data_IF_490169573264
#
_entry.id   IF_490169573264
#
_cell.length_a   1.000
_cell.length_b   1.000
_cell.length_c   1.000
_cell.angle_alpha   90.00
_cell.angle_beta   90.00
_cell.angle_gamma   90.00
#
_symmetry.space_group_name_H-M   'P 1'
#
loop_
_entity.id
_entity.type
_entity.pdbx_description
1 polymer ?
#
# COMPACT_ATOMS: atom_id res chain seq x y z
N UNK A 1 8.61 -17.42 13.15
CA UNK A 1 9.02 -16.74 12.25
C UNK A 1 8.06 -15.68 12.06
N UNK A 2 8.63 -14.22 11.78
CA UNK A 2 7.68 -12.83 11.29
C UNK A 2 7.70 -13.29 9.80
N UNK A 3 6.50 -13.60 9.05
CA UNK A 3 6.11 -13.63 7.81
C UNK A 3 6.30 -12.11 7.31
N UNK A 4 6.51 -11.70 5.79
CA UNK A 4 6.60 -10.36 5.28
C UNK A 4 5.41 -9.32 5.90
N UNK A 5 6.00 -8.42 6.13
CA UNK A 5 5.02 -7.15 7.08
C UNK A 5 4.16 -6.41 5.28
N UNK A 6 4.61 -6.31 4.28
CA UNK A 6 3.60 -6.14 3.12
C UNK A 6 4.15 -7.45 2.17
N UNK A 7 2.71 -7.29 1.36
CA UNK A 7 2.59 -8.28 0.39
C UNK A 7 2.43 -7.67 -1.03
N UNK A 8 2.65 -8.55 -2.11
CA UNK A 8 2.67 -7.59 -3.52
C UNK A 8 1.74 -7.30 -3.49
N UNK A 9 1.47 -6.18 -4.14
CA UNK A 9 0.08 -5.57 -4.90
C UNK A 9 -0.47 -4.24 -3.96
N UNK A 10 0.56 -4.40 -2.37
CA UNK A 10 0.06 -3.43 -1.80
C UNK A 10 0.60 -2.31 -1.78
N UNK A 11 -0.53 -0.85 -1.41
CA UNK A 11 -0.13 0.36 -1.24
C UNK A 11 0.71 0.72 -0.20
N UNK A 12 1.54 1.38 -0.69
CA UNK A 12 2.97 2.06 0.50
C UNK A 12 3.18 3.59 0.49
N UNK A 13 4.19 4.03 1.72
CA UNK A 13 4.52 5.16 1.46
C UNK A 13 6.15 4.94 2.24
N UNK A 14 6.86 6.13 1.92
CA UNK A 14 7.82 5.76 2.86
C UNK A 14 7.71 6.76 4.29
N UNK A 15 8.39 5.99 5.20
CA UNK A 15 8.06 6.27 6.72
C UNK A 15 8.68 7.84 7.01
N UNK A 16 8.03 8.59 7.68
CA UNK A 16 8.70 9.66 7.33
C UNK A 16 10.45 10.50 8.05
N UNK A 17 11.04 9.11 9.00
CA UNK A 17 12.52 9.17 8.69
C UNK A 17 13.09 8.65 7.05
N UNK A 18 12.85 8.35 6.74
CA UNK A 18 13.12 7.87 5.28
C UNK A 18 12.68 8.86 4.36
N UNK A 19 11.88 9.82 4.47
CA UNK A 19 11.54 10.85 3.56
C UNK A 19 12.58 11.57 3.92
N UNK A 20 12.73 12.41 4.65
CA UNK A 20 13.89 13.51 5.92
C UNK A 20 15.06 12.86 5.41
N UNK A 21 15.49 11.81 4.88
CA UNK A 21 16.59 11.17 4.44
C UNK A 21 16.57 11.03 2.87
N UNK A 22 15.81 11.74 2.30
CA UNK A 22 15.34 12.20 0.55
C UNK A 22 14.94 10.96 0.06
N UNK A 23 13.87 10.16 0.56
CA UNK A 23 12.94 9.25 0.37
C UNK A 23 12.08 10.20 -0.66
N UNK A 24 11.61 9.69 -1.87
CA UNK A 24 10.29 10.10 -2.50
C UNK A 24 9.23 10.09 -1.69
N UNK A 25 8.78 10.90 -1.55
CA UNK A 25 7.10 11.48 -0.86
C UNK A 25 5.94 10.55 -1.84
N UNK A 26 4.87 10.63 -1.06
CA UNK A 26 3.96 9.98 -2.06
C UNK A 26 3.41 8.40 -1.90
N UNK A 27 2.48 7.74 -3.02
CA UNK A 27 2.43 6.56 -3.27
C UNK A 27 3.23 5.80 -3.59
N UNK A 28 3.33 4.71 -3.18
CA UNK A 28 4.40 2.96 -4.06
C UNK A 28 3.30 1.96 -4.16
N UNK A 29 3.62 1.53 -4.80
CA UNK A 29 2.67 -0.16 -4.90
C UNK A 29 4.21 -1.02 -5.10
N UNK A 30 4.27 -1.94 -3.66
CA UNK A 30 4.78 -3.43 -3.82
C UNK A 30 4.53 -4.33 -4.77
N UNK A 31 5.64 -4.01 -6.16
CA UNK A 31 5.66 -4.89 -7.31
C UNK A 31 6.36 -6.25 -6.66
N UNK A 32 7.29 -6.60 -5.83
CA UNK A 32 8.16 -7.65 -6.15
C UNK A 32 8.75 -7.55 -4.08
N UNK A 33 8.45 -8.78 -3.45
CA UNK A 33 9.75 -9.28 -2.72
C UNK A 33 11.11 -9.45 -3.34
N UNK A 34 11.92 -8.98 -2.38
CA UNK A 34 13.31 -9.26 -2.81
C UNK A 34 13.94 -10.10 -1.81
N UNK A 35 15.08 -10.82 -1.62
CA UNK A 35 15.65 -11.19 -0.90
C UNK A 35 16.16 -10.45 0.39
N UNK A 36 16.19 -10.73 1.29
CA UNK A 36 16.31 -10.06 2.75
C UNK A 36 18.04 -9.32 2.09
N UNK A 37 18.40 -8.23 3.24
CA UNK A 37 19.58 -7.75 3.08
C UNK A 37 20.19 -7.07 4.30
N UNK A 38 21.01 -8.12 4.93
CA UNK A 38 21.20 -7.94 6.51
C UNK A 38 20.25 -8.01 7.62
N UNK A 39 19.56 -9.24 7.26
CA UNK A 39 18.58 -9.68 7.88
C UNK A 39 17.38 -9.05 8.15
N UNK A 40 17.30 -7.66 7.04
CA UNK A 40 16.19 -6.80 6.52
C UNK A 40 15.52 -7.00 5.13
N UNK A 41 14.05 -7.64 5.31
CA UNK A 41 13.59 -7.88 3.76
C UNK A 41 13.10 -6.33 2.97
N UNK A 42 13.04 -6.68 2.08
CA UNK A 42 13.47 -5.83 0.72
C UNK A 42 12.52 -5.91 0.12
N UNK A 43 11.57 -4.77 -0.34
CA UNK A 43 10.74 -4.99 -1.53
C UNK A 43 10.99 -3.92 -2.83
N UNK A 44 10.77 -4.35 -3.80
CA UNK A 44 10.62 -3.46 -5.00
C UNK A 44 9.44 -2.81 -5.04
N UNK A 45 9.58 -1.48 -4.85
CA UNK A 45 8.05 -0.85 -5.03
C UNK A 45 7.92 0.37 -6.18
N UNK A 46 7.07 1.07 -6.92
CA UNK A 46 6.55 1.15 -8.01
C UNK A 46 5.64 2.81 -7.82
N UNK A 47 6.84 3.82 -7.63
CA UNK A 47 5.92 5.11 -7.47
C UNK A 47 4.24 4.97 -8.49
N UNK A 48 3.01 5.83 -7.72
CA UNK A 48 2.03 5.10 -8.28
C UNK A 48 1.56 6.40 -9.75
N UNK A 49 2.52 7.97 -9.21
CA UNK A 49 2.00 9.26 -9.61
C UNK A 49 3.68 9.04 -10.67
N UNK A 50 4.85 8.59 -10.44
CA UNK A 50 6.10 8.81 -10.64
C UNK A 50 6.12 7.70 -12.09
N UNK A 51 5.66 6.47 -11.28
CA UNK A 51 6.04 4.56 -12.62
C UNK A 51 7.33 4.74 -11.96
N UNK A 52 8.21 5.59 -11.42
CA UNK A 52 9.52 4.70 -11.43
C UNK A 52 9.58 3.90 -9.88
N UNK A 53 10.43 2.82 -10.25
CA UNK A 53 10.69 1.41 -9.53
C UNK A 53 11.75 2.09 -8.67
N UNK A 54 11.96 1.78 -7.58
CA UNK A 54 12.99 1.81 -6.61
C UNK A 54 13.11 0.24 -5.96
N UNK A 55 13.92 0.41 -5.21
CA UNK A 55 14.37 -0.71 -3.86
C UNK A 55 14.39 0.10 -2.42
N UNK A 56 12.93 -0.65 -1.44
CA UNK A 56 13.03 -0.11 -0.04
C UNK A 56 13.04 -1.11 0.92
N UNK A 57 13.50 -1.13 2.26
CA UNK A 57 13.94 -2.16 3.06
C UNK A 57 12.61 -2.30 3.91
N UNK A 58 11.97 -2.91 4.41
CA UNK A 58 10.62 -2.80 5.22
C UNK A 58 10.56 -1.58 6.55
N UNK A 59 11.41 -1.76 7.15
CA UNK A 59 11.89 -0.27 7.93
C UNK A 59 11.42 1.85 7.27
N UNK A 60 11.92 1.55 5.92
CA UNK A 60 11.81 2.67 5.44
C UNK A 60 10.14 2.63 5.45
N UNK A 61 9.78 1.77 5.06
CA UNK A 61 8.11 1.48 4.55
C UNK A 61 7.41 1.78 5.67
N UNK A 62 6.56 2.56 5.75
CA UNK A 62 5.04 2.62 6.09
C UNK A 62 3.53 2.01 5.24
N UNK A 63 2.78 1.43 6.06
CA UNK A 63 1.68 1.00 5.00
C UNK A 63 0.35 1.44 6.26
N UNK A 64 -0.08 2.15 5.32
CA UNK A 64 -1.80 2.60 6.93
C UNK A 64 -2.34 1.06 6.16
N UNK A 65 -1.84 0.04 6.61
CA UNK A 65 -2.65 -1.31 6.91
C UNK A 65 -4.37 -1.23 6.88
N UNK A 66 -4.98 0.27 7.69
CA UNK A 66 -5.98 0.69 7.44
C UNK A 66 -6.32 1.26 6.45
N UNK A 67 -5.40 1.68 5.45
CA UNK A 67 -5.96 2.03 4.07
C UNK A 67 -6.64 0.86 3.33
N UNK A 68 -5.68 -0.01 2.86
CA UNK A 68 -6.31 -1.65 2.28
C UNK A 68 -7.49 -2.20 3.30
N UNK A 69 -7.23 -2.39 4.45
CA UNK A 69 -8.23 -3.13 5.42
C UNK A 69 -10.27 -1.92 4.91
N UNK A 70 -9.77 -0.29 4.80
CA UNK A 70 -10.49 0.33 4.61
C UNK A 70 -11.23 -0.30 2.91
N UNK A 71 -10.26 0.11 2.72
CA UNK A 71 -10.67 -0.48 0.62
C UNK A 71 -11.09 -1.77 0.40
N UNK A 72 -10.90 -2.71 1.45
CA UNK A 72 -11.30 -4.06 1.56
C UNK A 72 -12.66 -3.82 1.68
N UNK A 73 -13.07 -3.41 3.47
CA UNK A 73 -14.38 -3.08 4.18
C UNK A 73 -14.91 -2.31 2.74
N UNK A 74 -14.83 -1.13 1.94
CA UNK A 74 -15.30 -0.46 1.40
C UNK A 74 -16.16 -1.32 -0.02
N UNK A 75 -15.10 -1.94 -0.53
CA UNK A 75 -15.06 -2.99 -1.48
C UNK A 75 -16.44 -4.34 -1.56
N UNK A 76 -16.02 -4.63 -0.28
CA UNK A 76 -16.59 -6.04 0.43
C UNK A 76 -18.31 -5.51 0.71
N UNK A 77 -18.29 -4.29 1.04
CA UNK A 77 -20.06 -3.71 1.38
C UNK A 77 -20.44 -3.40 0.72
N UNK A 78 -19.57 -2.68 -1.44
CA UNK A 78 -20.58 -2.49 -2.39
C UNK A 78 -20.36 -3.96 -3.11
N UNK A 79 -20.00 -4.89 -3.14
CA UNK A 79 -19.60 -6.12 -3.87
C UNK A 79 -20.87 -6.46 -3.95
N UNK A 80 -21.35 -6.44 -5.38
CA UNK A 80 -22.38 -7.18 -6.35
C UNK A 80 -22.08 -8.10 -6.79
N UNK A 81 -20.54 -8.46 -7.24
CA UNK A 81 -20.05 -9.11 -7.60
C UNK A 81 -19.78 -10.64 -7.45
N UNK A 82 -19.78 -10.81 -6.19
CA UNK A 82 -19.37 -12.13 -5.31
C UNK A 82 -17.51 -12.62 -5.26
N UNK A 83 -16.72 -11.74 -6.18
CA UNK A 83 -15.36 -11.92 -5.92
C UNK A 83 -14.90 -11.22 -4.86
N UNK A 84 -13.86 -11.93 -3.92
CA UNK A 84 -13.08 -11.56 -2.88
C UNK A 84 -12.16 -10.30 -3.59
N UNK A 85 -11.92 -9.49 -2.53
CA UNK A 85 -10.75 -8.65 -2.77
C UNK A 85 -9.43 -8.98 -3.40
N UNK A 86 -8.48 -10.48 -2.51
CA UNK A 86 -8.19 -10.79 -3.01
C UNK A 86 -7.41 -10.93 -4.25
N UNK A 87 -8.83 -11.77 -5.22
CA UNK A 87 -8.62 -11.89 -6.55
C UNK A 87 -8.64 -10.99 -7.15
N UNK A 88 -8.92 -9.50 -7.44
CA UNK A 88 -9.59 -8.42 -7.48
C UNK A 88 -8.02 -7.61 -8.26
N UNK A 89 -7.86 -7.92 -9.62
CA UNK A 89 -6.89 -6.34 -10.00
C UNK A 89 -6.96 -5.32 -9.81
N UNK A 90 -5.91 -4.47 -10.17
CA UNK A 90 -5.58 -3.16 -9.76
C UNK A 90 -6.72 -2.20 -10.35
N UNK A 91 -7.06 -2.73 -11.08
CA UNK A 91 -8.23 -1.37 -11.53
C UNK A 91 -9.04 -1.50 -10.89
N UNK A 92 -9.81 -2.39 -10.74
CA UNK A 92 -10.59 -3.34 -10.07
C UNK A 92 -10.75 -2.13 -8.16
N UNK A 93 -9.70 -2.31 -7.78
CA UNK A 93 -9.06 -1.76 -6.80
C UNK A 93 -8.49 -0.51 -6.12
N UNK A 94 -8.37 -0.07 -7.51
CA UNK A 94 -7.63 1.95 -7.38
C UNK A 94 -8.34 2.78 -6.80
N UNK A 95 -9.93 2.53 -7.62
CA UNK A 95 -11.02 3.37 -7.01
C UNK A 95 -11.12 3.17 -5.26
N UNK A 96 -10.97 2.19 -4.88
CA UNK A 96 -11.21 1.37 -3.35
C UNK A 96 -10.63 2.12 -2.18
N UNK A 97 -9.09 2.07 -2.81
CA UNK A 97 -7.90 2.42 -2.06
C UNK A 97 -7.90 4.23 -2.13
N UNK A 98 -8.37 4.64 -3.21
CA UNK A 98 -8.11 6.32 -3.38
C UNK A 98 -9.41 6.37 -2.26
N UNK A 99 -10.37 5.68 -2.38
CA UNK A 99 -11.53 6.48 -1.56
C UNK A 99 -11.26 6.03 0.25
N UNK A 100 -10.58 5.31 0.53
CA UNK A 100 -10.02 4.29 1.82
C UNK A 100 -9.22 5.31 2.24
N UNK A 101 -8.30 6.59 1.26
CA UNK A 101 -6.92 7.24 1.82
C UNK A 101 -8.22 8.53 1.90
N UNK A 102 -8.64 8.78 1.16
CA UNK A 102 -9.57 9.75 1.17
C UNK A 102 -10.25 9.85 2.98
N UNK A 103 -10.92 8.95 2.96
CA UNK A 103 -11.53 8.92 4.29
C UNK A 103 -10.71 9.26 5.58
N UNK A 104 -9.48 8.30 5.37
CA UNK A 104 -8.74 8.27 6.29
C UNK A 104 -8.07 10.12 6.42
N UNK A 105 -7.71 11.06 5.11
CA UNK A 105 -7.30 11.39 4.93
C UNK A 105 -8.19 12.88 5.61
N UNK A 106 -10.05 12.80 5.40
CA UNK A 106 -10.07 13.84 6.01
C UNK A 106 -11.52 13.39 6.99
N UNK A 107 -11.23 12.92 8.43
CA UNK A 107 -12.14 12.34 9.33
C UNK A 107 -13.65 12.72 9.64
N UNK A 108 -14.20 14.31 8.81
CA UNK A 108 -15.23 14.95 8.62
C UNK A 108 -16.46 14.52 8.12
N UNK A 109 -16.41 13.63 7.21
CA UNK A 109 -16.72 12.87 6.59
C UNK A 109 -17.67 11.68 6.46
N UNK A 110 -17.76 11.25 8.35
CA UNK A 110 -18.77 10.41 8.38
C UNK A 110 -19.46 10.94 9.33
N UNK A 111 -20.52 11.37 8.81
CA UNK A 111 -21.94 11.81 9.53
C UNK A 111 -22.80 12.02 8.83
#
# INVERSE_FOLDING_TARGET
>A
MNGPKYHVGQIVHFAEPAVKHGAPPGDHRIERLLPPELGERQYRIKGLDSGRERVARESQLDGQLAVETLAQRLYEAANATNVPWAQRDRTIRSPWLKEALNQLSNPERSA
#
